data_IF_282890545813
#
_entry.id   IF_282890545813
#
_cell.length_a   1.000
_cell.length_b   1.000
_cell.length_c   1.000
_cell.angle_alpha   90.00
_cell.angle_beta   90.00
_cell.angle_gamma   90.00
#
_symmetry.space_group_name_H-M   'P 1'
#
loop_
_entity.id
_entity.type
_entity.pdbx_description
1 polymer ?
#
# COMPACT_ATOMS: atom_id res chain seq x y z
N UNK A 1 -20.22 -0.69 13.31
CA UNK A 1 -19.72 -1.48 13.91
C UNK A 1 -18.26 -1.52 13.70
N UNK A 2 -17.38 -1.83 14.67
CA UNK A 2 -15.57 -1.70 14.62
C UNK A 2 -15.41 -2.94 14.16
N UNK A 3 -14.97 -3.45 13.08
CA UNK A 3 -14.75 -4.96 12.50
C UNK A 3 -13.34 -4.80 13.56
N UNK A 4 -12.90 -6.11 14.21
CA UNK A 4 -11.78 -6.50 14.87
C UNK A 4 -10.45 -6.31 14.05
N UNK A 5 -10.83 -7.44 12.77
CA UNK A 5 -9.84 -7.35 11.88
C UNK A 5 -9.22 -6.05 11.44
N UNK A 6 -9.85 -5.53 11.17
CA UNK A 6 -9.89 -3.59 10.40
C UNK A 6 -8.58 -3.17 11.48
N UNK A 7 -9.14 -2.86 12.63
CA UNK A 7 -7.96 -2.37 14.53
C UNK A 7 -7.15 -3.26 14.19
N UNK A 8 -6.94 -4.53 14.05
CA UNK A 8 -5.55 -5.66 14.34
C UNK A 8 -4.45 -5.49 13.19
N UNK A 9 -5.20 -5.00 12.01
CA UNK A 9 -4.39 -4.40 10.22
C UNK A 9 -3.98 -3.16 10.57
N UNK A 10 -4.86 -2.00 11.33
CA UNK A 10 -4.40 -1.10 11.33
C UNK A 10 -2.59 -0.97 12.10
N UNK A 11 -2.94 -1.31 13.39
CA UNK A 11 -2.62 -1.63 14.59
C UNK A 11 -1.02 -2.39 14.21
N UNK A 12 -1.26 -3.41 13.11
CA UNK A 12 0.34 -3.92 11.93
C UNK A 12 0.62 -2.87 11.25
N UNK A 13 -0.02 -2.41 10.26
CA UNK A 13 0.60 -1.11 9.51
C UNK A 13 1.19 0.14 10.30
N UNK A 14 0.76 0.04 11.60
CA UNK A 14 1.45 1.26 12.38
C UNK A 14 3.02 1.04 12.96
N UNK A 15 2.71 -0.27 13.47
CA UNK A 15 4.15 -0.70 13.80
C UNK A 15 4.79 -1.53 13.15
N UNK A 16 4.73 -1.87 12.32
CA UNK A 16 6.09 -2.91 11.21
C UNK A 16 5.87 -2.17 10.16
N UNK A 17 4.76 -1.44 9.37
CA UNK A 17 4.97 -0.77 8.03
C UNK A 17 5.67 0.33 7.80
N UNK A 18 6.54 0.24 6.52
CA UNK A 18 7.93 1.55 6.44
C UNK A 18 6.66 2.41 6.23
N UNK A 19 7.20 3.51 5.87
CA UNK A 19 6.51 5.27 5.70
C UNK A 19 6.61 5.11 4.50
N UNK A 20 5.84 4.92 3.78
CA UNK A 20 5.69 5.03 1.77
C UNK A 20 4.42 5.43 1.97
N UNK A 21 3.60 5.94 0.41
CA UNK A 21 2.55 7.19 -0.11
C UNK A 21 1.46 6.14 0.79
N UNK A 22 1.52 4.82 0.22
CA UNK A 22 0.54 3.38 0.34
C UNK A 22 -0.35 3.34 1.55
N UNK A 23 0.95 3.90 2.57
CA UNK A 23 0.49 3.45 4.02
C UNK A 23 -0.63 4.45 4.42
N UNK A 24 -0.40 5.49 3.86
CA UNK A 24 -1.63 6.83 4.68
C UNK A 24 -3.08 6.11 4.20
N UNK A 25 -2.73 5.97 2.71
CA UNK A 25 -4.18 5.82 1.95
C UNK A 25 -4.86 4.26 2.36
N UNK A 26 -4.12 3.26 2.81
CA UNK A 26 -4.37 1.99 3.29
C UNK A 26 -5.63 2.66 5.13
N UNK A 27 -4.51 2.97 5.42
CA UNK A 27 -4.88 3.69 7.01
C UNK A 27 -6.20 4.57 6.44
N UNK A 28 -6.66 5.25 5.93
CA UNK A 28 -7.28 6.31 5.22
C UNK A 28 -8.95 4.86 5.22
N UNK A 29 -8.34 4.11 3.88
CA UNK A 29 -9.67 3.46 3.70
C UNK A 29 -10.25 2.35 5.12
N UNK A 30 -8.98 1.87 5.63
CA UNK A 30 -9.53 0.75 7.22
C UNK A 30 -10.50 1.53 7.58
N UNK A 31 -10.14 3.03 8.10
CA UNK A 31 -10.76 4.21 8.83
C UNK A 31 -12.31 4.41 8.11
N UNK A 32 -12.90 3.89 6.73
CA UNK A 32 -13.46 3.92 6.43
C UNK A 32 -13.93 5.29 5.65
N UNK A 33 -12.49 6.10 5.70
CA UNK A 33 -12.57 7.68 4.82
C UNK A 33 -12.50 7.52 3.22
N UNK A 34 -13.10 8.26 2.94
CA UNK A 34 -13.02 8.29 1.10
C UNK A 34 -11.45 8.91 0.55
N UNK A 35 -11.10 7.57 -0.06
CA UNK A 35 -9.87 7.66 -1.03
C UNK A 35 -10.48 7.40 -2.81
N UNK A 36 -9.45 8.20 -3.52
CA UNK A 36 -9.38 8.33 -5.19
C UNK A 36 -9.16 7.18 -5.75
N UNK A 37 -8.95 6.99 -6.96
CA UNK A 37 -9.14 5.64 -7.55
C UNK A 37 -7.25 5.00 -7.33
N UNK A 38 -6.25 6.64 -7.57
CA UNK A 38 -5.22 6.58 -7.54
C UNK A 38 -4.63 5.81 -5.88
N UNK A 39 -5.11 6.67 -5.12
CA UNK A 39 -4.96 7.08 -3.74
C UNK A 39 -5.06 4.71 -3.44
N UNK A 40 -6.28 4.41 -4.04
CA UNK A 40 -6.18 2.64 -3.94
C UNK A 40 -5.13 1.69 -4.37
N UNK A 41 -5.20 2.68 -5.47
CA UNK A 41 -3.72 1.68 -6.10
C UNK A 41 -2.97 1.89 -5.57
N UNK A 42 -2.22 3.25 -5.02
CA UNK A 42 -1.04 2.98 -3.83
C UNK A 42 -1.26 2.49 -3.28
N UNK A 43 -2.45 2.14 -2.17
CA UNK A 43 -2.81 1.11 -0.86
C UNK A 43 -2.23 0.12 -1.35
N UNK A 44 -2.91 -0.48 -2.19
CA UNK A 44 -2.89 -1.71 -2.72
C UNK A 44 -1.36 -2.44 -2.76
N UNK A 45 -1.16 -1.42 -3.67
CA UNK A 45 0.96 -1.89 -4.07
C UNK A 45 1.26 -1.63 -2.55
N UNK A 46 1.06 -0.55 -1.88
CA UNK A 46 1.68 -1.18 -0.72
C UNK A 46 1.39 -2.17 0.30
N UNK A 47 0.27 -2.52 0.12
CA UNK A 47 -0.16 -3.80 0.93
C UNK A 47 0.01 -5.02 0.09
N UNK A 48 0.02 -5.55 -1.04
CA UNK A 48 0.76 -6.74 -1.87
C UNK A 48 1.87 -6.57 -1.90
N UNK A 49 3.19 -5.25 -1.64
CA UNK A 49 4.34 -5.96 -1.35
C UNK A 49 4.68 -5.98 0.05
N UNK A 50 4.27 -6.59 0.94
CA UNK A 50 4.01 -6.71 2.50
C UNK A 50 4.78 -5.46 3.18
N UNK A 51 4.10 -4.06 2.84
CA UNK A 51 4.06 -2.96 3.55
C UNK A 51 5.67 -2.38 3.15
N UNK A 52 6.85 -2.92 2.40
CA UNK A 52 7.84 -2.95 2.41
C UNK A 52 8.40 -3.53 3.35
N UNK A 53 7.70 -3.97 4.23
CA UNK A 53 8.63 -4.45 5.44
C UNK A 53 10.54 -5.34 5.19
N UNK A 54 10.54 -6.26 4.33
CA UNK A 54 11.41 -6.86 4.26
C UNK A 54 12.52 -5.76 3.09
N UNK A 55 12.27 -4.87 2.10
CA UNK A 55 13.34 -4.16 1.04
C UNK A 55 13.13 -2.99 1.46
N UNK A 56 14.30 -1.91 0.83
CA UNK A 56 13.80 -0.51 0.52
C UNK A 56 12.23 -0.31 -0.61
N UNK A 57 12.00 0.46 -0.10
CA UNK A 57 10.74 0.91 -1.10
C UNK A 57 11.32 1.28 -2.73
N UNK A 58 11.17 0.07 -3.68
CA UNK A 58 11.56 -0.19 -5.47
C UNK A 58 10.39 -1.22 -5.90
N UNK A 59 10.48 -0.87 -7.11
CA UNK A 59 10.01 -1.49 -8.69
C UNK A 59 9.50 -3.18 -7.76
N UNK A 60 8.42 -3.07 -8.01
CA UNK A 60 8.05 -4.86 -8.09
C UNK A 60 9.00 -5.75 -8.37
N UNK A 61 9.10 -5.21 -9.94
CA UNK A 61 9.41 -6.04 -11.30
C UNK A 61 8.60 -6.94 -11.66
N UNK A 62 7.38 -6.72 -11.17
CA UNK A 62 6.12 -7.75 -11.88
C UNK A 62 5.81 -6.83 -12.77
N UNK A 63 6.12 -6.94 -14.14
CA UNK A 63 5.79 -6.34 -15.49
C UNK A 63 4.13 -7.07 -16.08
N UNK A 64 4.06 -7.89 -15.49
CA UNK A 64 2.92 -8.48 -16.29
C UNK A 64 1.40 -8.15 -14.80
N UNK A 65 2.02 -7.43 -14.02
CA UNK A 65 0.84 -6.70 -13.30
C UNK A 65 0.52 -6.09 -13.74
N UNK A 66 -0.79 -5.50 -13.90
CA UNK A 66 -1.89 -5.03 -14.63
C UNK A 66 -1.96 -3.38 -13.89
N UNK A 67 -1.77 -3.21 -12.31
CA UNK A 67 -1.41 -1.71 -12.24
C UNK A 67 0.66 -1.51 -11.84
N UNK A 68 1.15 -2.59 -12.09
CA UNK A 68 2.09 -1.75 -12.93
C UNK A 68 2.84 -1.02 -13.16
N UNK A 69 2.19 -0.24 -14.27
CA UNK A 69 2.23 0.83 -14.79
C UNK A 69 1.88 2.25 -14.08
N UNK A 70 1.34 2.05 -12.70
CA UNK A 70 0.91 2.72 -11.97
C UNK A 70 1.59 2.64 -10.25
N UNK A 71 2.25 1.66 -10.72
CA UNK A 71 2.97 1.57 -9.23
C UNK A 71 3.81 2.98 -8.73
N UNK A 72 3.65 3.49 -7.29
CA UNK A 72 4.61 4.68 -7.22
C UNK A 72 6.10 4.59 -7.14
N UNK A 73 6.16 3.50 -6.82
CA UNK A 73 8.00 3.31 -7.00
C UNK A 73 8.39 2.55 -8.38
N UNK A 74 7.93 2.69 -9.46
CA UNK A 74 8.01 2.14 -10.60
C UNK A 74 9.38 2.73 -11.03
N UNK A 75 10.39 1.80 -11.48
CA UNK A 75 11.60 2.22 -12.35
C UNK A 75 11.05 2.94 -13.42
N UNK A 76 11.49 4.22 -13.82
CA UNK A 76 11.55 4.63 -15.10
C UNK A 76 12.70 4.66 -16.03
N UNK A 77 13.36 3.79 -16.04
CA UNK A 77 14.63 3.11 -16.83
C UNK A 77 14.30 1.65 -17.70
N UNK A 78 12.87 1.55 -17.66
CA UNK A 78 13.01 0.09 -18.53
C UNK A 78 11.93 0.84 -19.52
#
# INVERSE_FOLDING_TARGET
MKDERVQRKIREIEQQGKQAKGKRHLLAKLRGEKITRGEAIQANCYECCGFYADSPVQDCGITTCALHDYMPYKDKTV
#
